data_IF_386360680420
#
_entry.id   IF_386360680420
#
_cell.length_a   1.000
_cell.length_b   1.000
_cell.length_c   1.000
_cell.angle_alpha   90.00
_cell.angle_beta   90.00
_cell.angle_gamma   90.00
#
_symmetry.space_group_name_H-M   'P 1'
#
loop_
_entity.id
_entity.type
_entity.pdbx_description
1 polymer ?
#
# COMPACT_ATOMS: atom_id res chain seq x y z
N UNK A 1 -15.09 16.41 -17.27
CA UNK A 1 -15.96 16.80 -16.46
C UNK A 1 -15.33 16.61 -15.37
N UNK A 2 -15.83 16.83 -13.76
CA UNK A 2 -15.04 16.82 -12.84
C UNK A 2 -15.59 15.28 -12.20
N UNK A 3 -14.09 14.56 -12.05
CA UNK A 3 -14.33 13.30 -11.72
C UNK A 3 -14.14 13.09 -9.98
N UNK A 4 -15.83 12.61 -9.18
CA UNK A 4 -15.67 12.79 -7.96
C UNK A 4 -14.99 11.79 -6.96
N UNK A 5 -14.25 10.83 -7.69
CA UNK A 5 -13.87 9.48 -7.43
C UNK A 5 -11.88 9.95 -6.70
N UNK A 6 -11.80 10.92 -7.49
CA UNK A 6 -9.87 11.24 -7.52
C UNK A 6 -9.74 12.32 -6.75
N UNK A 7 -8.51 12.36 -6.10
CA UNK A 7 -7.80 13.26 -5.39
C UNK A 7 -7.36 14.31 -6.08
N UNK A 8 -7.08 15.52 -5.81
CA UNK A 8 -6.51 16.60 -6.09
C UNK A 8 -5.11 16.16 -6.52
N UNK A 9 -4.83 16.83 -7.72
CA UNK A 9 -2.86 16.42 -8.02
C UNK A 9 -1.83 16.66 -7.23
N UNK A 10 -2.09 17.49 -6.22
CA UNK A 10 -1.65 18.36 -4.75
C UNK A 10 -1.20 17.24 -4.17
N UNK A 11 -2.03 16.09 -3.54
CA UNK A 11 -2.14 15.14 -3.15
C UNK A 11 -1.27 13.84 -3.32
N UNK A 12 -0.99 13.90 -4.74
CA UNK A 12 0.02 13.34 -5.27
C UNK A 12 1.57 13.41 -4.38
N UNK A 13 1.74 14.99 -4.38
CA UNK A 13 2.81 14.98 -3.76
C UNK A 13 2.86 14.32 -2.48
N UNK A 14 2.14 15.34 -1.44
CA UNK A 14 2.10 14.58 -0.26
C UNK A 14 2.49 12.95 0.18
N UNK A 15 1.44 12.39 -0.72
CA UNK A 15 1.69 10.92 -0.89
C UNK A 15 2.79 10.43 -1.10
N UNK A 16 3.83 11.45 -2.02
CA UNK A 16 5.04 10.94 -2.20
C UNK A 16 5.80 10.96 -0.94
N UNK A 17 5.54 12.03 0.06
CA UNK A 17 6.19 12.55 1.15
C UNK A 17 5.73 11.55 2.42
N UNK A 18 4.83 10.66 1.95
CA UNK A 18 3.96 9.95 2.87
C UNK A 18 4.64 8.60 2.96
N UNK A 19 4.48 8.12 1.72
CA UNK A 19 5.00 6.96 1.06
C UNK A 19 6.68 6.45 1.17
N UNK A 20 7.51 7.66 0.73
CA UNK A 20 9.06 6.93 0.70
C UNK A 20 9.43 6.96 2.87
N UNK A 21 8.97 7.70 3.93
CA UNK A 21 9.73 7.69 4.98
C UNK A 21 9.03 6.36 5.23
N UNK A 22 7.44 5.89 4.87
CA UNK A 22 6.96 4.69 5.52
C UNK A 22 7.35 3.11 5.17
N UNK A 23 8.01 3.68 3.55
CA UNK A 23 8.87 2.30 3.22
C UNK A 23 10.04 2.14 3.60
N UNK A 24 10.85 3.17 3.88
CA UNK A 24 11.94 2.98 4.79
C UNK A 24 11.78 2.85 6.45
N UNK A 25 11.00 3.01 6.91
CA UNK A 25 10.59 2.70 8.57
C UNK A 25 10.00 1.49 8.31
N UNK A 26 9.08 0.76 7.07
CA UNK A 26 8.84 -0.57 7.24
C UNK A 26 9.86 -1.28 6.60
N UNK A 27 11.50 -1.10 6.50
CA UNK A 27 12.37 -2.05 6.39
C UNK A 27 12.66 -2.06 7.36
N UNK A 28 13.05 -1.01 8.41
CA UNK A 28 13.83 -0.61 9.53
C UNK A 28 12.72 -1.84 10.72
N UNK A 29 11.37 -1.30 10.70
CA UNK A 29 10.87 -2.03 11.81
C UNK A 29 10.06 -3.40 11.41
N UNK A 30 10.07 -3.71 10.72
CA UNK A 30 9.70 -5.08 9.89
C UNK A 30 10.11 -5.87 9.78
N UNK A 31 11.19 -5.64 8.77
CA UNK A 31 12.03 -6.65 8.18
C UNK A 31 13.77 -6.57 9.00
N UNK A 32 14.18 -5.56 9.46
CA UNK A 32 15.09 -5.58 10.36
C UNK A 32 14.55 -6.08 11.61
N UNK A 33 13.67 -5.54 12.34
CA UNK A 33 13.33 -6.04 13.20
C UNK A 33 13.79 -4.92 14.55
N UNK A 34 13.63 -3.96 13.63
CA UNK A 34 14.00 -2.71 14.76
C UNK A 34 13.16 -2.29 15.39
N UNK A 35 12.69 -2.20 17.03
CA UNK A 35 11.92 -1.27 17.78
C UNK A 35 12.45 -0.60 18.60
N UNK A 36 12.50 0.74 18.65
CA UNK A 36 13.23 2.01 19.20
C UNK A 36 12.04 2.19 20.48
N UNK A 37 12.83 2.05 21.55
CA UNK A 37 11.54 2.52 22.87
C UNK A 37 11.13 3.66 23.00
N UNK A 38 11.68 4.45 21.84
CA UNK A 38 10.87 6.43 21.89
C UNK A 38 9.48 5.81 21.28
N UNK A 39 9.23 4.84 20.44
CA UNK A 39 7.82 4.59 19.82
C UNK A 39 6.93 3.72 20.74
N UNK A 40 7.39 3.28 21.85
CA UNK A 40 6.56 2.62 22.86
C UNK A 40 5.69 3.27 23.76
N UNK A 41 4.40 3.75 23.32
CA UNK A 41 3.33 4.13 23.75
C UNK A 41 2.11 3.41 24.45
N UNK A 42 1.81 3.44 25.09
CA UNK A 42 0.59 3.06 25.72
C UNK A 42 -1.25 2.93 24.75
N UNK A 43 -1.41 1.68 23.96
CA UNK A 43 -2.43 2.15 22.66
C UNK A 43 -3.52 0.88 23.21
N UNK A 44 -4.11 1.65 22.52
CA UNK A 44 -6.13 1.04 22.49
C UNK A 44 -5.86 -0.06 21.75
N UNK A 45 -6.15 -1.34 22.04
CA UNK A 45 -6.05 -2.72 21.27
C UNK A 45 -7.49 -2.89 21.42
N UNK A 46 -8.04 -3.35 20.46
CA UNK A 46 -9.65 -4.33 20.17
C UNK A 46 -9.27 -5.97 21.39
N UNK A 47 -8.16 -6.58 19.85
CA UNK A 47 -7.61 -7.83 20.65
C UNK A 47 -6.03 -7.37 20.59
N UNK A 48 -5.62 -8.34 21.89
CA UNK A 48 -4.38 -8.48 21.27
C UNK A 48 -4.13 -10.31 22.24
N UNK A 49 -3.42 -10.94 21.39
CA UNK A 49 -3.01 -11.96 21.70
C UNK A 49 -1.62 -12.02 21.94
N UNK A 50 -0.89 -12.10 22.80
CA UNK A 50 0.40 -11.80 23.20
C UNK A 50 0.81 -13.10 23.15
N UNK A 51 2.12 -13.93 21.98
CA UNK A 51 2.52 -14.96 21.79
C UNK A 51 2.92 -15.89 23.40
N UNK A 52 3.33 -15.07 24.31
CA UNK A 52 3.26 -15.49 25.40
C UNK A 52 2.31 -14.81 27.17
N UNK A 53 1.70 -13.97 26.67
CA UNK A 53 0.70 -13.39 27.32
C UNK A 53 -0.59 -13.52 27.64
N UNK A 54 -1.69 -12.64 28.36
CA UNK A 54 -2.91 -13.05 28.82
C UNK A 54 -3.75 -12.59 27.49
N UNK A 55 -4.53 -13.28 26.68
CA UNK A 55 -5.43 -12.60 26.16
C UNK A 55 -6.40 -11.61 26.58
N UNK A 56 -5.86 -10.32 25.78
CA UNK A 56 -6.81 -9.10 26.42
C UNK A 56 -7.98 -8.61 25.83
N UNK A 57 -8.85 -8.05 25.47
CA UNK A 57 -9.76 -7.24 24.34
C UNK A 57 -10.49 -6.21 25.38
N UNK A 58 -10.42 -4.96 24.35
CA UNK A 58 -11.08 -4.04 24.82
C UNK A 58 -9.92 -3.18 25.33
N UNK A 59 -8.77 -3.34 25.45
CA UNK A 59 -7.78 -2.60 26.56
C UNK A 59 -6.54 -1.92 26.13
N UNK A 60 -6.42 -1.22 27.40
CA UNK A 60 -4.82 -0.02 27.18
C UNK A 60 -3.99 -0.66 27.37
N UNK A 61 -2.78 -1.18 26.61
CA UNK A 61 -1.60 -2.27 26.78
C UNK A 61 -0.51 -1.30 26.54
N UNK A 62 0.88 -1.62 26.85
CA UNK A 62 1.91 -0.85 26.51
C UNK A 62 2.38 -2.13 25.08
N UNK A 63 2.84 -1.03 23.80
CA UNK A 63 3.36 -1.98 22.60
C UNK A 63 3.99 -0.52 22.12
N UNK A 64 5.09 -1.37 21.32
CA UNK A 64 6.11 -0.63 20.14
C UNK A 64 4.88 0.08 19.20
N UNK A 65 4.64 1.34 18.60
CA UNK A 65 3.80 1.21 17.31
C UNK A 65 4.56 1.36 16.13
N UNK A 66 5.94 1.00 15.82
CA UNK A 66 6.52 1.47 15.17
C UNK A 66 5.98 0.90 13.56
N UNK A 67 5.63 -0.48 13.23
CA UNK A 67 5.15 -1.30 12.56
C UNK A 67 3.64 -0.51 11.70
N UNK A 68 3.00 -0.74 12.54
CA UNK A 68 1.53 0.26 12.57
C UNK A 68 1.76 1.98 11.88
N UNK A 69 2.90 2.49 12.80
CA UNK A 69 2.88 4.10 11.65
C UNK A 69 3.40 4.27 10.80
N UNK A 70 4.39 2.70 10.64
CA UNK A 70 5.27 2.71 9.25
C UNK A 70 3.96 2.21 8.19
N UNK A 71 3.11 1.35 8.49
CA UNK A 71 2.12 0.52 7.60
C UNK A 71 1.10 1.34 7.30
N UNK A 72 0.77 2.97 8.34
CA UNK A 72 -0.46 3.93 8.42
C UNK A 72 0.46 4.74 6.96
N UNK A 73 1.62 5.18 7.56
CA UNK A 73 2.07 6.32 6.46
C UNK A 73 2.39 5.49 5.00
N UNK A 74 2.57 4.34 4.69
CA UNK A 74 2.71 3.36 3.62
C UNK A 74 1.34 3.83 3.17
N UNK A 75 0.75 3.72 3.30
CA UNK A 75 -0.61 2.94 3.08
C UNK A 75 -1.70 4.16 2.51
N UNK A 76 -1.35 5.38 3.21
CA UNK A 76 -1.78 7.00 3.26
C UNK A 76 -1.40 7.14 1.60
N UNK A 77 0.48 6.80 1.95
CA UNK A 77 0.90 7.63 0.86
C UNK A 77 0.53 6.69 -0.45
N UNK A 78 0.54 5.68 -0.44
CA UNK A 78 0.10 4.55 -1.85
C UNK A 78 -1.37 5.05 -2.41
N UNK A 79 -2.37 4.79 -1.56
CA UNK A 79 -3.33 5.47 -1.61
C UNK A 79 -3.79 7.14 -2.41
N UNK A 80 -2.73 8.06 -1.74
CA UNK A 80 -2.73 9.11 -2.29
C UNK A 80 -2.26 9.39 -3.78
N UNK A 81 -0.83 8.54 -4.12
CA UNK A 81 -0.67 8.37 -5.13
C UNK A 81 -1.23 8.00 -6.45
N UNK A 82 -1.74 7.02 -5.64
CA UNK A 82 -2.64 6.19 -6.57
C UNK A 82 -4.04 6.73 -7.22
N UNK A 83 -4.50 7.04 -6.34
CA UNK A 83 -6.05 7.75 -6.83
C UNK A 83 -5.79 9.54 -6.95
N UNK A 84 -4.32 9.52 -7.05
CA UNK A 84 -4.59 11.36 -7.10
C UNK A 84 -4.74 11.77 -8.60
N UNK A 85 -5.57 12.43 -9.39
CA UNK A 85 -5.79 13.35 -10.59
C UNK A 85 -4.91 13.25 -11.36
N UNK A 86 -4.67 12.92 -12.36
CA UNK A 86 -3.98 13.53 -13.53
C UNK A 86 -4.10 15.22 -13.85
N UNK A 87 -3.03 16.00 -14.49
CA UNK A 87 -3.60 17.42 -15.00
C UNK A 87 -4.77 17.66 -15.98
N UNK A 88 -4.96 16.58 -17.20
CA UNK A 88 -5.71 16.39 -17.97
C UNK A 88 -6.51 14.68 -17.76
N UNK A 89 -7.57 14.67 -17.19
CA UNK A 89 -8.08 13.41 -17.04
C UNK A 89 -9.39 13.50 -18.35
N UNK A 90 -9.33 12.42 -19.10
CA UNK A 90 -10.56 12.14 -20.02
C UNK A 90 -11.03 11.01 -19.65
N UNK A 91 -11.72 10.01 -20.55
CA UNK A 91 -12.78 9.29 -20.70
C UNK A 91 -11.37 8.02 -21.16
N UNK A 92 -10.80 8.06 -21.58
CA UNK A 92 -9.43 7.23 -22.16
C UNK A 92 -8.61 6.75 -20.79
N UNK A 93 -7.95 7.98 -20.39
CA UNK A 93 -7.36 7.74 -18.72
C UNK A 93 -7.92 6.96 -17.79
N UNK A 94 -9.69 7.17 -17.64
CA UNK A 94 -9.96 6.55 -16.74
C UNK A 94 -10.32 4.98 -17.07
N UNK A 95 -10.40 5.01 -17.92
CA UNK A 95 -10.59 3.33 -18.62
C UNK A 95 -9.24 2.73 -18.49
N UNK A 96 -8.08 3.70 -18.93
CA UNK A 96 -6.63 3.02 -18.41
C UNK A 96 -6.53 2.68 -16.79
N UNK A 97 -7.07 3.19 -15.93
CA UNK A 97 -7.05 3.70 -14.64
C UNK A 97 -8.11 2.22 -13.75
N UNK A 98 -8.88 2.22 -14.53
CA UNK A 98 -9.80 0.92 -14.35
C UNK A 98 -9.26 -0.42 -14.72
N UNK A 99 -9.12 -0.46 -16.05
CA UNK A 99 -8.12 -1.64 -16.70
C UNK A 99 -6.59 -2.04 -16.06
N UNK A 100 -6.24 -1.23 -15.54
CA UNK A 100 -5.28 -1.34 -14.72
C UNK A 100 -5.11 -1.76 -12.96
N UNK A 101 -6.88 -1.08 -12.91
CA UNK A 101 -6.94 -1.99 -11.12
C UNK A 101 -7.33 -3.25 -10.96
N UNK A 102 -7.56 -3.38 -12.07
CA UNK A 102 -8.63 -4.96 -12.23
C UNK A 102 -7.71 -5.93 -12.69
N UNK A 103 -6.56 -5.52 -13.24
CA UNK A 103 -5.06 -6.48 -13.83
C UNK A 103 -4.57 -6.62 -12.29
N UNK A 104 -4.27 -5.15 -11.75
CA UNK A 104 -3.29 -5.40 -10.46
C UNK A 104 -4.12 -6.47 -9.23
N UNK A 105 -5.31 -6.65 -9.84
CA UNK A 105 -6.08 -7.16 -8.60
C UNK A 105 -6.09 -8.67 -8.77
N UNK A 106 -6.41 -9.04 -10.40
CA UNK A 106 -6.10 -10.51 -10.86
C UNK A 106 -4.87 -10.70 -10.56
N UNK A 107 -3.23 -9.90 -10.92
CA UNK A 107 -2.20 -10.74 -10.38
C UNK A 107 -1.99 -10.50 -8.89
N UNK A 108 -2.72 -9.44 -8.25
CA UNK A 108 -2.47 -10.02 -6.80
C UNK A 108 -3.50 -11.00 -5.95
N UNK A 109 -4.23 -11.45 -6.63
CA UNK A 109 -5.16 -13.36 -6.23
C UNK A 109 -4.11 -13.92 -6.83
N UNK A 110 -3.77 -14.11 -7.57
CA UNK A 110 -2.85 -15.00 -8.36
C UNK A 110 -1.07 -15.33 -7.60
N UNK A 111 -0.61 -13.89 -6.96
CA UNK A 111 0.64 -13.75 -6.17
C UNK A 111 0.08 -14.59 -4.72
N UNK A 112 -1.35 -14.59 -4.13
CA UNK A 112 -1.64 -14.62 -2.93
C UNK A 112 -2.20 -16.33 -2.88
N UNK A 113 -2.73 -16.80 -4.24
CA UNK A 113 -2.75 -18.05 -4.26
C UNK A 113 -1.52 -18.63 -4.18
N UNK A 114 -0.38 -18.77 -4.50
CA UNK A 114 1.15 -18.96 -5.09
C UNK A 114 1.65 -18.66 -3.35
N UNK A 115 1.63 -18.04 -2.92
CA UNK A 115 1.36 -17.55 -1.25
C UNK A 115 0.92 -18.94 -0.18
N UNK A 116 -0.35 -19.37 -0.52
CA UNK A 116 -1.56 -19.89 0.16
C UNK A 116 -0.45 -21.64 0.15
N UNK A 117 -0.40 -21.76 -1.28
CA UNK A 117 0.14 -23.19 -1.51
C UNK A 117 1.27 -23.54 -1.38
N UNK A 118 2.38 -22.01 -1.34
CA UNK A 118 3.69 -22.59 -1.18
C UNK A 118 4.39 -22.18 -0.28
N UNK A 119 4.01 -21.42 0.66
CA UNK A 119 4.54 -20.61 1.84
C UNK A 119 3.56 -21.12 3.17
N UNK A 120 4.18 -21.35 4.37
CA UNK A 120 3.22 -22.28 5.69
C UNK A 120 4.77 -21.41 6.58
N UNK A 121 3.90 -21.27 7.76
CA UNK A 121 4.49 -20.71 8.96
C UNK A 121 4.81 -19.45 9.33
N UNK A 122 5.37 -18.79 10.20
CA UNK A 122 5.65 -17.52 10.49
C UNK A 122 6.10 -16.42 8.61
N UNK A 123 6.87 -16.95 8.15
CA UNK A 123 6.93 -16.31 6.39
C UNK A 123 5.85 -16.21 5.64
N UNK A 124 4.78 -16.51 5.89
CA UNK A 124 3.11 -16.51 5.55
C UNK A 124 2.46 -15.75 5.98
N UNK A 125 2.75 -15.32 7.69
CA UNK A 125 2.08 -14.01 7.96
C UNK A 125 2.49 -13.08 7.52
N UNK A 126 4.18 -13.00 7.27
CA UNK A 126 4.83 -11.80 6.94
C UNK A 126 4.49 -11.36 5.22
N UNK A 127 4.25 -12.28 4.14
CA UNK A 127 4.03 -12.43 2.96
C UNK A 127 2.30 -11.88 2.55
N UNK A 128 1.40 -12.29 4.14
CA UNK A 128 0.27 -11.88 3.76
C UNK A 128 0.08 -10.26 4.44
N UNK A 129 0.82 -9.90 4.74
CA UNK A 129 0.99 -8.41 5.74
C UNK A 129 1.46 -7.49 4.37
N UNK A 130 2.68 -7.96 3.87
CA UNK A 130 2.92 -7.44 2.61
C UNK A 130 1.90 -7.44 1.51
N UNK A 131 0.91 -8.40 1.06
CA UNK A 131 0.55 -8.51 0.25
C UNK A 131 -1.12 -7.42 0.24
N UNK A 132 -1.07 -6.55 1.27
CA UNK A 132 -1.57 -5.99 1.64
C UNK A 132 -1.85 -4.23 0.81
N UNK A 133 -0.35 -3.89 0.22
CA UNK A 133 0.43 -2.98 -0.32
C UNK A 133 1.06 -3.43 -2.03
N UNK A 134 0.62 -4.67 -2.14
CA UNK A 134 1.03 -5.12 -3.43
C UNK A 134 -0.10 -4.65 -4.38
N UNK A 135 -1.39 -4.91 -4.36
CA UNK A 135 -2.07 -4.24 -5.06
C UNK A 135 -1.98 -2.95 -5.49
N UNK A 136 -2.04 -2.41 -4.55
CA UNK A 136 -1.63 -0.58 -4.88
C UNK A 136 -0.63 -0.26 -5.77
N UNK A 137 1.02 -1.13 -5.39
CA UNK A 137 2.02 -1.22 -6.05
C UNK A 137 1.81 -1.31 -7.46
N UNK A 138 0.65 -2.48 -7.94
CA UNK A 138 0.79 -3.05 -9.07
C UNK A 138 -0.03 -2.33 -9.90
N UNK A 139 -0.88 -1.74 -9.10
CA UNK A 139 -1.83 -1.04 -9.81
C UNK A 139 -1.24 0.38 -10.50
N UNK A 140 -0.59 0.59 -9.25
CA UNK A 140 0.02 2.38 -10.11
C UNK A 140 1.34 2.04 -10.82
N UNK A 141 2.07 1.21 -10.87
CA UNK A 141 3.03 0.52 -11.87
C UNK A 141 2.67 0.56 -13.34
N UNK A 142 1.29 -0.42 -13.33
CA UNK A 142 0.60 -0.52 -14.52
C UNK A 142 -0.14 0.09 -15.02
N UNK A 143 -1.01 1.22 -14.55
CA UNK A 143 -1.12 2.34 -14.84
C UNK A 143 -0.28 3.38 -15.77
N UNK A 144 0.93 3.76 -14.90
CA UNK A 144 2.26 4.47 -15.61
C UNK A 144 2.58 3.95 -16.53
N UNK A 145 2.79 2.51 -16.61
CA UNK A 145 3.21 2.11 -18.01
C UNK A 145 2.48 1.66 -19.28
N UNK A 146 0.68 1.72 -18.79
CA UNK A 146 0.17 2.08 -20.04
C UNK A 146 -0.23 3.29 -20.26
N UNK A 147 0.22 4.35 -19.42
CA UNK A 147 0.08 5.86 -19.97
C UNK A 147 1.65 5.87 -20.12
N UNK A 148 2.65 5.91 -20.16
CA UNK A 148 3.31 5.79 -21.02
C UNK A 148 3.87 5.15 -22.15
N UNK A 149 3.00 3.73 -22.70
CA UNK A 149 2.84 3.21 -24.04
C UNK A 149 1.99 3.90 -24.96
N UNK A 150 0.81 4.34 -24.50
CA UNK A 150 -0.34 5.30 -25.28
C UNK A 150 0.57 6.73 -25.44
N UNK A 151 1.55 7.24 -24.94
CA UNK A 151 2.33 8.14 -25.20
C UNK A 151 3.28 8.19 -26.53
N UNK A 152 3.87 7.35 -26.36
CA UNK A 152 4.91 6.26 -27.51
C UNK A 152 4.31 6.66 -28.78
N UNK A 153 2.71 5.52 -28.59
CA UNK A 153 2.75 5.23 -30.37
C UNK A 153 1.79 6.77 -30.64
N UNK A 154 1.20 7.60 -29.85
CA UNK A 154 1.19 8.51 -30.69
C UNK A 154 2.13 9.42 -31.26
N UNK A 155 3.45 9.60 -30.71
CA UNK A 155 4.14 10.25 -31.23
C UNK A 155 4.91 9.40 -32.32
N UNK A 156 4.52 8.01 -32.39
CA UNK A 156 4.70 7.50 -33.41
C UNK A 156 4.41 7.81 -34.96
N UNK A 157 3.18 8.06 -34.28
CA UNK A 157 2.07 8.11 -35.70
C UNK A 157 1.91 9.46 -36.22
N UNK A 158 2.20 10.59 -35.87
CA UNK A 158 2.93 12.14 -36.39
C UNK A 158 4.10 11.87 -36.91
#
# INVERSE_FOLDING_TARGET
MKNPYLLPNKFRLIGYLLLVPGLVAGIFFFYLDYSPSWLDFRVFTFYNDQFFGPKVMFSLIEDNIGNEVAAVLFLLGAVMIAFSADKLEDEFTLRQRFEALVWATYVNYAILLLAVLFIHGMAFIHVFVVNLFVVLILFYLRYRYLTWKSAKTADNEE
#
